data_IF_748841745976
#
_entry.id   IF_748841745976
#
_cell.length_a   1.000
_cell.length_b   1.000
_cell.length_c   1.000
_cell.angle_alpha   90.00
_cell.angle_beta   90.00
_cell.angle_gamma   90.00
#
_symmetry.space_group_name_H-M   'P 1'
#
loop_
_entity.id
_entity.type
_entity.pdbx_description
1 polymer ?
#
# COMPACT_ATOMS: atom_id res chain seq x y z
N UNK A 1 -53.62 18.84 -13.48
CA UNK A 1 -53.60 17.86 -12.57
C UNK A 1 -51.87 17.35 -12.63
N UNK A 2 -50.88 18.27 -11.81
CA UNK A 2 -49.61 17.52 -11.78
C UNK A 2 -49.72 16.65 -10.56
N UNK A 3 -49.29 15.29 -11.37
CA UNK A 3 -49.10 14.11 -10.60
C UNK A 3 -47.84 14.33 -9.86
N UNK A 4 -48.00 13.90 -8.42
CA UNK A 4 -47.58 14.45 -7.25
C UNK A 4 -46.04 13.16 -7.42
N UNK A 5 -45.19 14.19 -7.12
CA UNK A 5 -43.63 13.60 -6.31
C UNK A 5 -42.88 12.08 -5.91
N UNK A 6 -43.38 11.44 -7.08
CA UNK A 6 -42.60 10.04 -7.10
C UNK A 6 -41.37 9.81 -7.98
N UNK A 7 -41.13 10.82 -8.28
CA UNK A 7 -40.11 10.55 -9.00
C UNK A 7 -38.57 10.39 -8.91
N UNK A 8 -38.29 10.91 -7.24
CA UNK A 8 -36.73 11.09 -7.03
C UNK A 8 -36.06 9.66 -6.25
N UNK A 9 -36.81 9.01 -5.56
CA UNK A 9 -36.36 8.39 -5.08
C UNK A 9 -35.91 6.92 -5.44
N UNK A 10 -36.13 6.33 -6.59
CA UNK A 10 -35.23 5.39 -7.26
C UNK A 10 -34.99 5.80 -7.63
N UNK A 11 -34.41 7.15 -8.47
CA UNK A 11 -33.40 7.98 -9.02
C UNK A 11 -32.17 8.23 -7.75
N UNK A 12 -32.30 8.22 -7.12
CA UNK A 12 -31.45 8.72 -5.75
C UNK A 12 -30.86 7.14 -5.20
N UNK A 13 -31.35 5.93 -5.15
CA UNK A 13 -30.67 4.86 -4.53
C UNK A 13 -30.01 4.17 -6.02
N UNK A 14 -29.99 4.70 -7.30
CA UNK A 14 -29.87 3.85 -8.51
C UNK A 14 -28.21 4.69 -8.50
N UNK A 15 -27.84 6.26 -7.62
CA UNK A 15 -26.79 6.63 -7.78
C UNK A 15 -25.57 5.54 -7.11
N UNK A 16 -24.15 5.62 -7.69
CA UNK A 16 -23.22 5.22 -7.12
C UNK A 16 -22.63 6.16 -5.79
N UNK A 17 -22.79 5.14 -4.78
CA UNK A 17 -22.22 5.90 -3.67
C UNK A 17 -20.96 6.65 -2.93
N UNK A 18 -19.89 6.26 -4.24
CA UNK A 18 -18.75 6.90 -4.28
C UNK A 18 -18.70 8.27 -5.20
N UNK A 19 -19.43 8.40 -6.38
CA UNK A 19 -19.48 9.43 -7.37
C UNK A 19 -20.82 9.97 -7.38
N UNK A 20 -21.72 9.65 -7.48
CA UNK A 20 -22.92 10.10 -7.44
C UNK A 20 -24.02 9.92 -8.63
N UNK A 21 -22.91 9.45 -9.83
CA UNK A 21 -23.17 8.97 -11.05
C UNK A 21 -23.93 8.00 -11.42
N UNK A 22 -25.29 8.23 -12.23
CA UNK A 22 -25.96 6.88 -13.03
C UNK A 22 -25.50 6.76 -14.19
N UNK A 23 -24.33 5.90 -14.33
CA UNK A 23 -24.10 5.82 -15.29
C UNK A 23 -23.39 4.13 -14.85
N UNK A 24 -23.62 3.29 -16.20
CA UNK A 24 -23.12 2.08 -16.49
C UNK A 24 -23.29 0.81 -15.02
N UNK A 25 -22.92 -0.59 -15.35
CA UNK A 25 -22.93 -1.48 -14.49
C UNK A 25 -22.98 -0.84 -13.02
N UNK A 26 -23.58 -1.84 -12.29
CA UNK A 26 -23.36 -1.50 -11.25
C UNK A 26 -23.80 -2.19 -9.90
N UNK A 27 -22.39 -2.44 -8.89
CA UNK A 27 -22.70 -3.75 -8.01
C UNK A 27 -22.87 -2.93 -6.89
N UNK A 28 -24.11 -3.64 -5.90
CA UNK A 28 -24.61 -3.59 -4.73
C UNK A 28 -23.52 -3.83 -3.72
N UNK A 29 -22.89 -2.92 -2.57
CA UNK A 29 -22.12 -2.93 -1.76
C UNK A 29 -22.00 -4.24 -0.47
N UNK A 30 -23.24 -4.62 -0.64
CA UNK A 30 -23.63 -5.44 0.34
C UNK A 30 -24.10 -6.77 -0.21
N UNK A 31 -23.54 -7.41 -1.31
CA UNK A 31 -24.26 -8.61 -1.72
C UNK A 31 -23.06 -9.67 -1.81
N UNK A 32 -23.10 -10.41 -1.95
CA UNK A 32 -22.83 -11.87 -2.39
C UNK A 32 -20.89 -11.52 -2.98
N UNK A 33 -21.00 -10.63 -4.11
CA UNK A 33 -19.86 -10.33 -5.14
C UNK A 33 -19.59 -9.43 -4.59
N UNK A 34 -19.27 -8.64 -3.99
CA UNK A 34 -19.17 -7.68 -3.08
C UNK A 34 -18.16 -8.13 -1.85
N UNK A 35 -18.62 -8.94 -1.62
CA UNK A 35 -18.35 -9.77 -0.79
C UNK A 35 -17.14 -11.12 -0.77
N UNK A 36 -17.37 -11.34 -1.94
CA UNK A 36 -15.81 -12.05 -2.55
C UNK A 36 -15.36 -11.46 -3.51
N UNK A 37 -15.68 -9.78 -3.54
CA UNK A 37 -14.54 -9.16 -4.37
C UNK A 37 -13.74 -7.82 -2.82
N UNK A 38 -14.63 -8.53 -1.73
CA UNK A 38 -13.72 -7.94 -0.39
C UNK A 38 -14.21 -6.07 -0.79
N UNK A 39 -15.39 -6.18 -1.21
CA UNK A 39 -15.36 -4.12 -1.47
C UNK A 39 -15.45 -3.30 -0.49
N UNK A 40 -16.48 -3.89 0.53
CA UNK A 40 -16.65 -2.92 2.12
C UNK A 40 -15.18 -3.13 3.20
N UNK A 41 -14.10 -4.24 2.84
CA UNK A 41 -12.90 -3.73 3.64
C UNK A 41 -11.81 -3.19 2.71
N UNK A 42 -11.80 -3.49 1.74
CA UNK A 42 -11.02 -2.18 0.06
C UNK A 42 -11.53 -0.71 0.84
N UNK A 43 -12.42 -0.47 0.68
CA UNK A 43 -13.10 0.99 0.91
C UNK A 43 -12.73 1.37 2.08
N UNK A 44 -13.42 0.84 3.47
CA UNK A 44 -12.43 0.84 4.78
C UNK A 44 -11.40 1.48 4.91
N UNK A 45 -10.55 0.23 4.28
CA UNK A 45 -8.90 0.71 4.71
C UNK A 45 -8.55 1.44 3.80
N UNK A 46 -9.12 1.98 2.47
CA UNK A 46 -8.58 2.66 1.44
C UNK A 46 -8.87 4.69 1.95
N UNK A 47 -10.08 4.53 2.31
CA UNK A 47 -11.15 5.55 3.02
C UNK A 47 -11.63 5.42 3.98
N UNK A 48 -11.14 5.62 5.32
CA UNK A 48 -11.49 5.64 6.62
C UNK A 48 -12.50 6.30 7.10
N UNK A 49 -12.51 7.43 6.58
CA UNK A 49 -13.59 8.76 6.96
C UNK A 49 -14.72 8.72 6.61
N UNK A 50 -14.76 7.82 5.38
CA UNK A 50 -15.83 7.77 4.66
C UNK A 50 -17.06 6.35 5.44
N UNK A 51 -18.39 6.41 5.88
CA UNK A 51 -18.56 5.72 6.95
C UNK A 51 -19.53 5.00 5.43
N UNK A 52 -19.85 3.83 5.56
CA UNK A 52 -20.25 2.96 5.20
C UNK A 52 -21.38 1.85 5.59
N UNK A 53 -22.76 1.97 5.99
CA UNK A 53 -23.59 1.13 6.92
C UNK A 53 -24.29 0.72 6.31
N UNK A 54 -25.06 -0.54 6.62
CA UNK A 54 -26.30 -0.85 5.62
C UNK A 54 -27.86 -0.22 6.55
N UNK A 55 -27.19 0.52 7.86
CA UNK A 55 -28.64 0.87 7.98
C UNK A 55 -28.50 2.68 7.56
N UNK A 56 -27.91 3.03 6.74
CA UNK A 56 -27.38 4.54 6.22
C UNK A 56 -28.87 4.71 5.18
N UNK A 57 -29.56 5.81 5.04
CA UNK A 57 -30.32 5.85 4.08
C UNK A 57 -29.36 6.71 2.41
N UNK A 58 -28.75 6.43 2.09
CA UNK A 58 -27.11 7.11 1.64
C UNK A 58 -27.75 5.45 -0.22
N UNK A 59 -27.13 5.76 -1.13
CA UNK A 59 -26.83 4.76 -1.77
C UNK A 59 -26.02 3.44 -1.69
N UNK A 60 -26.07 2.49 -2.19
CA UNK A 60 -25.77 1.16 -1.74
C UNK A 60 -25.46 0.37 -2.87
N UNK A 61 -25.16 1.17 -4.27
CA UNK A 61 -24.48 0.51 -5.12
C UNK A 61 -23.37 1.21 -5.60
N UNK A 62 -22.10 0.23 -6.04
CA UNK A 62 -21.24 1.35 -6.77
C UNK A 62 -21.23 1.24 -7.88
N UNK A 63 -20.23 1.93 -9.19
CA UNK A 63 -20.33 1.38 -10.14
C UNK A 63 -18.92 0.91 -10.67
N UNK A 64 -18.80 0.36 -11.44
CA UNK A 64 -17.53 -0.45 -12.14
C UNK A 64 -16.13 0.62 -12.08
N UNK A 65 -16.50 1.39 -12.31
CA UNK A 65 -15.51 2.46 -12.64
C UNK A 65 -14.52 2.54 -11.06
N UNK A 66 -15.55 3.03 -10.47
CA UNK A 66 -15.33 3.40 -8.97
C UNK A 66 -15.23 1.70 -8.07
N UNK A 67 -15.21 0.99 -8.42
CA UNK A 67 -14.40 -0.32 -8.24
C UNK A 67 -13.00 -0.40 -8.82
N UNK A 68 -12.74 -0.34 -9.95
CA UNK A 68 -11.57 -0.34 -10.14
C UNK A 68 -10.92 0.55 -9.71
N UNK A 69 -11.00 1.58 -9.74
CA UNK A 69 -10.45 2.60 -8.76
C UNK A 69 -10.03 2.20 -7.40
N UNK A 70 -10.93 2.08 -6.93
CA UNK A 70 -10.92 1.27 -5.59
C UNK A 70 -9.85 0.11 -5.49
N UNK A 71 -9.60 -1.04 -6.06
CA UNK A 71 -8.89 -2.18 -6.30
C UNK A 71 -7.82 -1.57 -6.70
N UNK A 72 -7.34 -0.29 -7.88
CA UNK A 72 -5.85 -0.23 -8.07
C UNK A 72 -5.29 0.85 -6.85
N UNK A 73 -5.92 1.53 -6.34
CA UNK A 73 -5.69 2.12 -4.50
C UNK A 73 -5.46 1.15 -3.47
N UNK A 74 -6.26 0.10 -3.71
CA UNK A 74 -5.83 -0.77 -2.21
C UNK A 74 -4.59 -1.33 -2.85
N UNK A 75 -4.39 -2.27 -3.92
CA UNK A 75 -3.00 -2.48 -4.60
C UNK A 75 -1.86 -1.66 -4.66
N UNK A 76 -1.67 -0.37 -4.95
CA UNK A 76 -0.99 0.73 -4.34
C UNK A 76 -0.90 1.21 -3.62
N UNK A 77 -1.32 1.14 -2.20
CA UNK A 77 -1.72 1.16 -0.66
C UNK A 77 -0.12 0.12 -0.19
N UNK A 78 -0.73 -1.30 -0.91
CA UNK A 78 -0.46 -2.30 -0.10
C UNK A 78 1.03 -2.31 -0.68
N UNK A 79 1.51 -1.99 -2.17
CA UNK A 79 2.75 -1.90 -2.54
C UNK A 79 3.56 -0.84 -1.54
N UNK A 80 2.95 0.50 -1.07
CA UNK A 80 3.65 1.48 -0.67
C UNK A 80 4.19 0.90 0.64
N UNK A 81 2.97 0.46 1.69
CA UNK A 81 3.20 -0.57 2.54
C UNK A 81 4.79 -1.70 2.97
N UNK A 82 4.48 -2.45 1.77
CA UNK A 82 5.97 -3.07 1.62
C UNK A 82 6.83 -2.36 1.48
N UNK A 83 7.08 -1.07 0.84
CA UNK A 83 8.27 -0.96 0.29
C UNK A 83 8.85 0.05 1.51
N UNK A 84 7.71 0.44 2.85
CA UNK A 84 7.74 1.43 3.65
C UNK A 84 8.80 0.68 4.62
N UNK A 85 8.26 -0.74 4.71
CA UNK A 85 8.39 -1.77 5.58
C UNK A 85 10.11 -2.13 5.32
N UNK A 86 10.54 -2.39 3.90
CA UNK A 86 12.15 -3.02 3.11
C UNK A 86 12.58 -1.88 3.56
N UNK A 87 12.32 -0.52 3.24
CA UNK A 87 13.42 0.15 3.65
C UNK A 87 13.95 0.80 5.09
N UNK A 88 12.89 0.65 6.21
CA UNK A 88 12.95 0.48 7.25
C UNK A 88 13.62 -0.59 7.98
N UNK A 89 13.47 -1.53 7.50
CA UNK A 89 14.85 -2.76 7.77
C UNK A 89 15.75 -2.43 7.33
N UNK A 90 16.19 -1.86 5.99
CA UNK A 90 17.32 -1.57 5.39
C UNK A 90 18.30 -0.64 6.78
N UNK A 91 17.59 1.02 6.47
CA UNK A 91 18.01 2.09 7.24
C UNK A 91 18.38 1.35 8.86
N UNK A 92 17.68 0.51 9.61
CA UNK A 92 18.06 -0.50 10.91
C UNK A 92 18.79 -0.86 10.70
N UNK A 93 19.32 -1.60 9.47
CA UNK A 93 21.02 -2.46 9.34
C UNK A 93 22.12 -1.68 9.01
N UNK A 94 21.65 -0.20 8.45
CA UNK A 94 22.68 0.19 8.14
C UNK A 94 22.94 1.01 9.34
N UNK A 95 22.34 1.69 10.11
CA UNK A 95 22.50 1.53 11.83
C UNK A 95 23.64 0.33 12.79
N UNK A 96 23.54 -0.82 12.66
CA UNK A 96 24.15 -1.27 13.30
C UNK A 96 25.22 -1.74 12.58
N UNK A 97 25.31 -1.81 11.09
CA UNK A 97 26.48 -1.78 10.63
C UNK A 97 27.75 -0.75 10.75
N UNK A 98 26.62 0.87 10.87
CA UNK A 98 27.45 2.06 11.06
C UNK A 98 28.13 1.99 12.44
N UNK A 99 27.52 1.24 13.47
CA UNK A 99 27.89 1.38 14.78
C UNK A 99 28.76 0.52 15.19
N UNK A 100 29.03 -0.34 14.60
CA UNK A 100 30.06 -2.04 14.73
C UNK A 100 31.17 -1.43 14.35
N UNK A 101 31.24 -0.69 13.16
CA UNK A 101 32.57 0.13 12.72
C UNK A 101 32.71 0.71 13.15
N UNK A 102 32.31 2.12 13.51
CA UNK A 102 32.70 2.90 15.00
C UNK A 102 33.55 1.99 16.03
N UNK A 103 32.51 1.21 16.48
CA UNK A 103 32.90 0.39 17.65
C UNK A 103 34.36 -0.51 17.78
N UNK A 104 34.44 -1.01 16.62
CA UNK A 104 36.12 -1.77 16.07
C UNK A 104 37.10 -1.08 15.87
N UNK A 105 36.69 0.62 15.09
CA UNK A 105 37.81 1.63 14.96
C UNK A 105 38.22 2.58 16.29
N UNK A 106 37.43 2.32 17.60
CA UNK A 106 37.42 2.93 18.42
C UNK A 106 38.51 2.07 19.58
N UNK A 107 38.18 0.67 19.37
CA UNK A 107 39.22 -0.42 19.85
C UNK A 107 40.46 -0.54 19.27
N UNK A 108 40.73 -0.49 17.96
CA UNK A 108 42.11 -0.70 17.72
C UNK A 108 43.31 0.55 18.20
N UNK A 109 42.30 1.79 18.36
CA UNK A 109 42.98 3.42 18.83
C UNK A 109 43.35 3.46 20.10
N UNK A 110 42.95 1.93 20.95
CA UNK A 110 43.35 2.01 22.14
C UNK A 110 45.13 1.14 22.23
N UNK A 111 45.50 0.64 21.02
CA UNK A 111 46.96 -0.53 20.75
C UNK A 111 47.51 0.51 20.30
N UNK A 112 47.87 1.85 20.75
CA UNK A 112 49.37 2.48 20.15
C UNK A 112 50.70 2.24 20.05
N UNK A 113 50.94 1.32 18.70
CA UNK A 113 52.36 1.34 18.31
C UNK A 113 52.51 1.57 16.74
N UNK A 114 52.80 3.13 16.45
CA UNK A 114 53.98 2.84 15.67
C UNK A 114 53.79 2.57 14.28
N UNK A 115 52.72 1.71 13.45
CA UNK A 115 52.59 1.42 12.08
C UNK A 115 51.73 1.43 11.22
N UNK A 116 51.65 1.79 10.09
CA UNK A 116 50.77 1.91 9.18
C UNK A 116 50.07 0.89 9.23
N UNK A 117 48.30 2.00 9.18
CA UNK A 117 47.50 0.72 8.83
C UNK A 117 47.37 0.33 7.82
N UNK A 118 47.41 -1.87 8.08
CA UNK A 118 47.11 -2.49 6.94
C UNK A 118 45.78 -2.50 6.33
N UNK A 119 45.87 -2.48 5.14
CA UNK A 119 45.12 -2.14 4.05
C UNK A 119 44.18 -3.54 4.23
N UNK A 120 42.80 -2.77 4.77
CA UNK A 120 41.45 -3.74 5.18
C UNK A 120 40.74 -4.03 3.97
N UNK A 121 41.32 -4.93 3.11
CA UNK A 121 40.55 -6.18 2.60
C UNK A 121 38.83 -6.09 3.00
N UNK A 122 38.26 -5.75 2.34
CA UNK A 122 36.62 -4.97 2.81
C UNK A 122 35.93 -6.47 2.85
N UNK A 123 35.60 -7.22 3.52
CA UNK A 123 34.26 -7.95 3.71
C UNK A 123 33.46 -7.42 3.65
N UNK A 124 32.46 -7.41 2.72
CA UNK A 124 31.01 -7.33 2.68
C UNK A 124 30.93 -5.85 2.81
N UNK A 125 30.69 -4.76 1.88
CA UNK A 125 30.47 -3.37 1.83
C UNK A 125 28.90 -3.88 1.21
N UNK A 126 27.90 -3.05 2.42
CA UNK A 126 26.49 -3.02 1.78
C UNK A 126 26.31 -3.03 0.35
N UNK A 127 25.24 -4.03 -0.58
CA UNK A 127 24.74 -4.15 -1.91
C UNK A 127 24.75 -1.89 -1.91
N UNK A 128 25.65 -1.46 -2.98
CA UNK A 128 24.90 0.23 -3.44
C UNK A 128 23.51 0.11 -3.39
N UNK A 129 22.76 0.95 -2.83
CA UNK A 129 21.33 1.61 -3.04
C UNK A 129 21.04 1.35 -4.85
N UNK A 130 21.86 1.85 -5.77
CA UNK A 130 21.69 1.10 -7.21
C UNK A 130 21.11 -0.11 -7.61
N UNK A 131 21.73 -1.30 -6.84
CA UNK A 131 21.32 -2.49 -7.02
C UNK A 131 19.67 -2.70 -6.42
N UNK A 132 19.54 -1.91 -5.20
CA UNK A 132 18.28 -1.81 -4.58
C UNK A 132 16.81 -1.24 -5.47
N UNK A 133 17.51 -0.10 -5.84
CA UNK A 133 16.23 0.93 -6.82
C UNK A 133 16.10 0.19 -8.42
N UNK A 134 17.14 -1.12 -8.92
CA UNK A 134 17.11 -1.31 -10.05
C UNK A 134 16.02 -2.85 -9.64
N UNK A 135 15.54 -3.10 -8.68
CA UNK A 135 14.62 -4.51 -8.56
C UNK A 135 13.23 -4.15 -8.58
N UNK A 136 13.16 -3.02 -8.57
CA UNK A 136 11.69 -2.45 -9.01
C UNK A 136 11.20 -2.18 -10.69
N UNK A 137 11.11 -2.65 -11.19
CA UNK A 137 10.52 -2.00 -12.14
C UNK A 137 8.70 -2.19 -12.24
N UNK A 138 8.15 -1.26 -12.37
CA UNK A 138 6.02 -1.68 -12.14
C UNK A 138 5.86 -2.43 -12.59
N UNK A 139 6.42 -4.50 -12.92
CA UNK A 139 5.59 -5.25 -13.11
C UNK A 139 5.97 -6.40 -12.34
N UNK A 140 6.93 -5.90 -11.61
CA UNK A 140 7.98 -7.56 -10.44
C UNK A 140 6.99 -7.70 -9.14
N UNK A 141 6.14 -7.14 -8.68
CA UNK A 141 5.23 -7.45 -7.59
C UNK A 141 4.45 -8.49 -7.80
N UNK A 142 4.32 -9.61 -8.46
CA UNK A 142 4.08 -10.50 -8.93
C UNK A 142 4.64 -12.04 -8.71
N UNK A 143 6.16 -11.06 -8.28
CA UNK A 143 6.66 -12.63 -8.14
C UNK A 143 7.84 -13.23 -6.87
N UNK A 144 6.69 -12.26 -6.08
CA UNK A 144 7.32 -12.99 -4.13
C UNK A 144 6.10 -13.76 -3.90
N UNK A 145 5.44 -14.14 -4.79
CA UNK A 145 3.93 -15.14 -4.45
C UNK A 145 4.54 -16.73 -4.98
N UNK A 146 5.84 -16.72 -5.02
CA UNK A 146 5.56 -18.49 -5.09
C UNK A 146 6.79 -18.57 -4.18
N UNK A 147 6.33 -19.42 -3.06
CA UNK A 147 6.46 -20.80 -3.23
C UNK A 147 6.08 -21.61 -2.02
N UNK A 148 5.37 -22.39 -1.69
CA UNK A 148 5.76 -23.37 -0.86
C UNK A 148 6.88 -23.64 -0.04
#
# INVERSE_FOLDING_TARGET
MTEPEDLNFTAFTDLCRLCSLKSGPRLHIFDKESEQRQILFKLRTCLPTMQISKDDFLPKKICERCVTRLEQLYEWRQSCLSTDSVLRNYAESMKIVTSTINFQYSSSRRLGDGSAPPRLDRPGAPRPLSAICNALEPTDIANLFLFP
#
